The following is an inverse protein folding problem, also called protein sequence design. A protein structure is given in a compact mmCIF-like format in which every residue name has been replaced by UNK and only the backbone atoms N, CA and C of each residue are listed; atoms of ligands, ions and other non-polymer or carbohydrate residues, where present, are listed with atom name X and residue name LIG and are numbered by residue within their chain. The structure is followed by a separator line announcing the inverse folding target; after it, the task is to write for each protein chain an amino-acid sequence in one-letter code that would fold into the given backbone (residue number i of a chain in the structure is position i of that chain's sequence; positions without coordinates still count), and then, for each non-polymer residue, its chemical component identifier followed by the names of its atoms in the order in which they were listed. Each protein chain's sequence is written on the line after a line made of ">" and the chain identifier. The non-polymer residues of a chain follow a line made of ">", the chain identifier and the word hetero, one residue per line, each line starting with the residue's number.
data_IF_228724680842
#
_entry.id   IF_228724680842
#
_cell.length_a   1.000
_cell.length_b   1.000
_cell.length_c   1.000
_cell.angle_alpha   90.00
_cell.angle_beta   90.00
_cell.angle_gamma   90.00
#
_symmetry.space_group_name_H-M   'P 1'
#
loop_
_entity.id
_entity.type
_entity.pdbx_description
1 polymer ?
#
# COMPACT_ATOMS: atom_id res chain seq x y z
N UNK A 1 -34.91 0.48 19.71
CA UNK A 1 -33.98 -0.60 19.40
C UNK A 1 -32.72 -0.69 20.04
N UNK A 2 -32.05 -1.66 19.79
CA UNK A 2 -30.50 -1.58 20.44
C UNK A 2 -30.27 -1.42 19.20
N UNK A 3 -29.64 -0.95 18.32
CA UNK A 3 -28.92 -0.93 17.43
C UNK A 3 -27.31 -1.91 17.41
N UNK A 4 -27.53 -3.06 17.39
CA UNK A 4 -26.39 -4.19 17.58
C UNK A 4 -25.16 -3.66 16.57
N UNK A 5 -24.27 -2.60 17.28
CA UNK A 5 -23.22 -1.85 16.14
C UNK A 5 -22.31 -3.19 15.85
N UNK A 6 -22.28 -3.75 14.37
CA UNK A 6 -21.96 -4.70 14.24
C UNK A 6 -19.90 -4.49 14.81
N UNK A 7 -20.03 -5.27 14.95
CA UNK A 7 -17.90 -5.71 15.28
C UNK A 7 -17.13 -6.18 13.72
N UNK A 8 -16.94 -5.08 13.33
CA UNK A 8 -16.34 -4.90 11.80
C UNK A 8 -14.71 -5.35 11.89
N UNK A 9 -14.16 -4.67 12.71
CA UNK A 9 -12.57 -5.57 13.39
C UNK A 9 -12.92 -6.85 13.56
N UNK A 10 -13.57 -7.19 14.47
CA UNK A 10 -13.65 -8.63 14.84
C UNK A 10 -13.96 -9.70 13.72
N UNK A 11 -14.64 -9.43 13.08
CA UNK A 11 -15.32 -9.96 11.73
C UNK A 11 -13.85 -10.26 10.84
N UNK A 12 -13.14 -8.83 10.22
CA UNK A 12 -11.87 -9.04 9.60
C UNK A 12 -10.88 -10.02 10.29
N UNK A 13 -10.49 -9.51 11.47
CA UNK A 13 -9.78 -10.63 11.97
C UNK A 13 -9.54 -11.76 11.41
N UNK A 14 -11.04 -11.96 11.50
CA UNK A 14 -11.71 -13.82 11.37
C UNK A 14 -11.09 -14.22 10.13
N UNK A 15 -11.61 -13.45 9.19
CA UNK A 15 -11.92 -14.07 7.67
C UNK A 15 -10.48 -13.18 7.03
N UNK A 16 -9.44 -12.68 7.67
CA UNK A 16 -8.09 -11.81 7.09
C UNK A 16 -7.12 -12.77 6.77
N UNK A 17 -7.46 -14.29 7.09
CA UNK A 17 -6.58 -15.18 6.72
C UNK A 17 -7.10 -16.46 6.17
N UNK A 18 -8.38 -16.03 5.04
CA UNK A 18 -8.59 -17.14 4.56
C UNK A 18 -8.15 -17.39 3.14
N UNK A 19 -8.49 -18.20 2.55
CA UNK A 19 -7.45 -18.11 1.65
C UNK A 19 -8.29 -17.62 0.08
N UNK A 20 -9.23 -17.75 0.07
CA UNK A 20 -10.06 -17.21 -0.78
C UNK A 20 -9.95 -15.70 -0.97
N UNK A 21 -9.05 -15.15 -2.31
CA UNK A 21 -8.71 -13.64 -2.25
C UNK A 21 -9.60 -12.99 -2.47
N UNK A 22 -11.46 -13.15 -2.90
CA UNK A 22 -12.40 -12.70 -2.84
C UNK A 22 -12.61 -12.46 -1.66
N UNK A 23 -12.90 -13.35 -0.56
CA UNK A 23 -12.83 -12.87 0.92
C UNK A 23 -12.11 -11.92 1.65
N UNK A 24 -10.59 -12.05 1.49
CA UNK A 24 -9.77 -11.07 1.73
C UNK A 24 -10.24 -10.07 0.70
N UNK A 25 -10.56 -9.16 0.15
CA UNK A 25 -10.70 -8.57 -0.48
C UNK A 25 -12.11 -7.72 -0.12
N UNK A 26 -13.24 -8.68 0.21
CA UNK A 26 -14.46 -8.41 1.31
C UNK A 26 -13.85 -7.35 2.26
N UNK A 27 -13.15 -8.08 3.09
CA UNK A 27 -12.31 -7.23 4.49
C UNK A 27 -11.64 -6.20 3.96
N UNK A 28 -10.71 -5.98 2.99
CA UNK A 28 -10.11 -4.56 2.83
C UNK A 28 -11.35 -3.37 2.29
N UNK A 29 -12.71 -3.88 1.67
CA UNK A 29 -12.98 -2.56 1.22
C UNK A 29 -14.48 -2.53 2.86
N UNK A 30 -14.40 -3.49 3.50
CA UNK A 30 -14.87 -3.05 4.84
C UNK A 30 -14.00 -2.22 5.98
N UNK A 31 -12.91 -2.60 5.87
CA UNK A 31 -11.74 -1.53 6.46
C UNK A 31 -11.75 -0.29 6.36
N UNK A 32 -11.93 0.20 4.95
CA UNK A 32 -12.40 1.51 4.52
C UNK A 32 -12.76 2.45 5.52
N UNK A 33 -11.87 3.55 5.86
CA UNK A 33 -12.42 4.51 6.63
C UNK A 33 -12.42 4.24 7.95
N UNK A 34 -11.95 2.92 8.74
CA UNK A 34 -12.00 2.07 9.88
C UNK A 34 -10.79 3.15 10.62
N UNK A 35 -11.49 3.53 12.22
CA UNK A 35 -10.16 4.20 13.23
C UNK A 35 -10.26 3.36 14.17
N UNK A 36 -10.32 2.30 13.80
CA UNK A 36 -9.87 1.34 14.89
C UNK A 36 -7.75 1.13 14.64
N UNK A 37 -7.79 1.02 16.17
CA UNK A 37 -6.11 1.12 16.17
C UNK A 37 -5.35 -0.23 15.40
N UNK A 38 -6.79 -1.35 15.34
CA UNK A 38 -5.56 -3.17 14.64
C UNK A 38 -6.29 -2.68 13.30
N UNK A 39 -6.36 -1.67 12.84
CA UNK A 39 -7.25 -1.00 10.88
C UNK A 39 -5.65 -1.46 10.86
N UNK A 40 -4.51 -0.52 10.84
CA UNK A 40 -3.33 -0.90 9.95
C UNK A 40 -2.94 -2.49 10.16
N UNK A 41 -2.72 -2.83 11.66
CA UNK A 41 -2.16 -4.27 11.00
C UNK A 41 -2.94 -5.06 10.40
N UNK A 42 -4.07 -5.07 10.46
CA UNK A 42 -5.07 -5.91 10.03
C UNK A 42 -4.76 -5.83 8.20
N UNK A 43 -4.72 -4.58 7.88
CA UNK A 43 -4.51 -3.98 6.67
C UNK A 43 -2.86 -4.58 6.00
N UNK A 44 -1.95 -4.72 6.84
CA UNK A 44 -0.72 -5.00 6.75
C UNK A 44 -0.88 -6.22 6.42
N UNK A 45 -1.67 -7.29 6.83
CA UNK A 45 -1.80 -8.59 6.98
C UNK A 45 -2.28 -8.79 5.38
N UNK A 46 -3.43 -8.14 4.96
CA UNK A 46 -4.28 -8.57 3.70
C UNK A 46 -2.85 -8.02 2.65
N UNK A 47 -2.31 -6.96 3.31
CA UNK A 47 -1.31 -6.66 1.89
C UNK A 47 -0.29 -7.44 1.45
N UNK A 48 0.01 -8.27 2.66
CA UNK A 48 1.13 -9.26 2.55
C UNK A 48 1.06 -10.35 1.44
N UNK A 49 -0.61 -10.44 1.34
CA UNK A 49 -1.66 -11.75 0.61
C UNK A 49 -1.31 -11.40 -0.20
N UNK A 50 -1.66 -10.33 -0.97
CA UNK A 50 -0.92 -9.81 -2.40
C UNK A 50 0.27 -10.68 -3.18
N UNK A 51 -0.51 -11.52 -4.31
CA UNK A 51 0.37 -12.06 -5.05
C UNK A 51 0.96 -11.58 -5.95
N UNK A 52 1.06 -10.60 -6.51
CA UNK A 52 1.63 -9.63 -7.67
C UNK A 52 0.82 -9.56 -9.15
N UNK A 53 -0.07 -10.47 -8.94
CA UNK A 53 -0.81 -10.76 -10.05
C UNK A 53 -2.47 -10.14 -10.69
N UNK A 54 -3.41 -9.92 -9.16
CA UNK A 54 -4.52 -9.56 -9.02
C UNK A 54 -4.17 -8.26 -8.61
N UNK A 55 -4.71 -7.58 -9.89
CA UNK A 55 -4.66 -6.11 -10.19
C UNK A 55 -6.20 -5.68 -9.52
N UNK A 56 -7.16 -6.55 -9.20
CA UNK A 56 -8.39 -6.00 -8.31
C UNK A 56 -8.33 -5.91 -6.85
N UNK A 57 -7.15 -6.64 -6.29
CA UNK A 57 -6.77 -7.20 -4.84
C UNK A 57 -5.62 -6.26 -4.68
N UNK A 58 -4.95 -5.77 -5.59
CA UNK A 58 -3.99 -4.32 -5.72
C UNK A 58 -4.69 -2.73 -5.40
N UNK A 59 -6.01 -2.92 -6.40
CA UNK A 59 -6.86 -1.53 -6.16
C UNK A 59 -7.62 -1.81 -5.00
N UNK A 60 -8.13 -3.04 -4.69
CA UNK A 60 -8.41 -3.14 -3.38
C UNK A 60 -7.97 -2.61 -1.72
N UNK A 61 -6.42 -2.53 -2.21
CA UNK A 61 -5.97 -2.31 -0.95
C UNK A 61 -5.24 -0.85 -1.07
N UNK A 62 -5.13 -0.01 -2.12
CA UNK A 62 -5.13 1.19 -2.29
C UNK A 62 -6.54 1.70 -2.00
N UNK A 63 -7.63 1.37 -2.01
CA UNK A 63 -9.22 2.08 -1.95
C UNK A 63 -9.28 1.33 0.13
N UNK A 64 -8.98 0.74 0.25
CA UNK A 64 -8.92 0.79 1.41
C UNK A 64 -8.11 1.36 2.63
N UNK A 65 -6.92 1.83 2.10
CA UNK A 65 -5.67 2.92 3.05
C UNK A 65 -6.75 4.31 2.28
N UNK A 66 -7.48 4.83 1.85
CA UNK A 66 -7.90 6.07 1.68
C UNK A 66 -8.36 7.12 2.65
N UNK A 67 -7.75 7.94 2.93
CA UNK A 67 -7.51 8.78 4.13
C UNK A 67 -6.87 8.34 5.22
N UNK A 68 -5.81 7.11 5.17
CA UNK A 68 -5.29 6.70 6.47
C UNK A 68 -3.93 6.11 5.93
N UNK A 69 -3.37 6.58 3.87
CA UNK A 69 -2.51 5.54 3.61
C UNK A 69 -1.00 5.36 4.48
N UNK A 70 -0.81 6.85 4.46
CA UNK A 70 0.59 6.95 5.65
C UNK A 70 0.61 5.70 6.81
N UNK A 71 -0.44 5.74 7.65
CA UNK A 71 -0.53 5.14 8.79
C UNK A 71 -0.65 3.21 8.27
N UNK A 72 -1.22 3.20 7.25
CA UNK A 72 -1.79 1.73 7.00
C UNK A 72 -0.13 1.14 6.00
N UNK A 73 0.50 1.42 5.21
CA UNK A 73 1.64 2.21 4.75
C UNK A 73 2.83 1.67 5.66
N UNK A 74 3.36 2.42 7.20
CA UNK A 74 3.88 2.31 7.80
C UNK A 74 3.62 0.97 8.43
N UNK A 75 2.13 0.71 8.55
CA UNK A 75 2.46 -0.78 9.21
C UNK A 75 2.97 -2.12 8.44
N UNK A 76 2.62 -1.73 7.18
CA UNK A 76 3.27 -2.84 6.34
C UNK A 76 4.38 -3.24 6.35
N UNK A 77 5.40 -1.78 5.74
CA UNK A 77 6.57 -1.72 5.06
C UNK A 77 7.56 -2.06 6.08
N UNK A 78 7.36 -1.89 7.65
CA UNK A 78 8.29 -2.40 8.91
C UNK A 78 8.54 -3.76 8.75
N UNK A 79 7.93 -4.57 8.27
CA UNK A 79 7.67 -6.15 7.97
C UNK A 79 7.79 -6.70 6.93
N UNK A 80 7.91 -6.16 5.85
CA UNK A 80 7.65 -6.43 4.61
C UNK A 80 9.00 -6.44 3.90
N UNK A 81 8.64 -7.79 3.15
CA UNK A 81 10.25 -8.15 2.03
C UNK A 81 10.01 -7.24 0.47
N UNK A 82 10.49 -5.95 0.70
CA UNK A 82 10.43 -4.21 -0.39
C UNK A 82 10.88 -5.36 -1.85
N UNK A 83 12.24 -5.91 -1.80
CA UNK A 83 12.64 -6.64 -3.28
C UNK A 83 11.47 -7.91 -4.44
N UNK A 84 10.22 -8.37 -3.50
CA UNK A 84 9.56 -8.83 -4.66
C UNK A 84 8.57 -7.94 -5.66
N UNK A 85 7.59 -8.37 -6.74
CA UNK A 85 7.08 -7.92 -7.40
C UNK A 85 5.73 -7.66 -6.75
N UNK A 86 5.19 -8.12 -5.75
CA UNK A 86 4.26 -8.38 -5.02
C UNK A 86 4.03 -6.52 -4.08
N UNK A 87 5.14 -6.37 -3.55
CA UNK A 87 5.72 -5.21 -2.60
C UNK A 87 5.85 -3.76 -3.57
N UNK A 88 6.29 -3.94 -4.80
CA UNK A 88 6.57 -2.82 -5.84
C UNK A 88 5.31 -2.42 -6.32
N UNK A 89 4.18 -3.39 -6.60
CA UNK A 89 3.09 -3.09 -6.83
C UNK A 89 2.28 -2.14 -5.60
N UNK A 90 2.59 -2.42 -4.66
CA UNK A 90 1.74 -1.92 -3.48
C UNK A 90 2.70 -0.61 -2.92
N UNK A 91 3.75 -0.36 -3.28
CA UNK A 91 4.85 1.03 -3.09
C UNK A 91 4.07 2.08 -4.75
N UNK A 92 3.59 1.23 -5.86
CA UNK A 92 3.31 1.59 -6.54
C UNK A 92 1.91 2.98 -6.58
N UNK A 93 1.18 1.50 -5.55
CA UNK A 93 -0.31 1.74 -5.66
C UNK A 93 -0.71 2.79 -4.42
N UNK A 94 0.38 3.08 -3.51
CA UNK A 94 0.24 3.93 -2.21
C UNK A 94 -0.15 5.49 -2.97
N UNK A 95 -0.91 6.10 -2.00
CA UNK A 95 -1.06 7.71 -1.94
C UNK A 95 -0.81 8.38 -1.24
N UNK A 96 0.10 7.59 -0.43
CA UNK A 96 0.20 8.81 0.85
C UNK A 96 1.93 9.02 0.59
N UNK A 97 2.31 10.53 1.51
CA UNK A 97 3.52 10.90 1.63
C UNK A 97 4.37 9.75 1.77
N UNK A 98 4.29 9.35 2.61
CA UNK A 98 5.45 8.09 3.12
C UNK A 98 5.93 7.30 2.22
N UNK A 99 5.59 6.92 1.31
CA UNK A 99 5.64 5.65 -0.28
C UNK A 99 6.52 6.83 -0.96
N UNK A 100 6.62 8.09 -0.91
CA UNK A 100 7.69 8.90 -1.50
C UNK A 100 9.18 7.75 -1.76
N UNK A 101 9.90 8.19 -0.70
CA UNK A 101 11.27 7.49 -0.83
C UNK A 101 11.50 6.08 -1.29
N UNK A 102 10.36 5.26 -1.37
CA UNK A 102 10.10 3.90 -1.47
C UNK A 102 10.21 4.07 -3.18
N UNK A 103 9.48 4.78 -3.49
CA UNK A 103 9.23 5.35 -5.03
C UNK A 103 10.87 5.06 -5.63
N UNK A 104 11.17 6.65 -5.46
CA UNK A 104 12.91 7.06 -5.52
C UNK A 104 13.46 5.69 -5.14
N UNK A 105 13.83 4.39 -4.55
CA UNK A 105 15.15 3.48 -4.34
C UNK A 105 14.41 2.34 -5.54
N UNK A 106 13.00 2.52 -5.77
CA UNK A 106 12.82 1.25 -7.10
C UNK A 106 13.32 2.11 -8.32
N UNK A 107 13.48 3.48 -8.33
CA UNK A 107 13.62 4.01 -9.56
C UNK A 107 15.34 3.76 -9.88
N UNK A 108 16.08 3.81 -8.55
CA UNK A 108 17.71 3.61 -8.40
C UNK A 108 18.09 2.64 -8.15
N UNK A 109 17.38 1.59 -7.94
CA UNK A 109 17.80 -0.03 -7.97
C UNK A 109 18.00 -0.46 -9.58
N UNK A 110 19.48 -0.81 -9.57
CA UNK A 110 20.04 -0.99 -10.59
C UNK A 110 19.39 -2.57 -11.21
N UNK A 111 18.44 -3.09 -10.42
CA UNK A 111 17.64 -4.16 -11.11
C UNK A 111 16.27 -3.60 -11.96
N UNK A 112 15.78 -2.60 -11.65
CA UNK A 112 14.54 -1.70 -11.91
C UNK A 112 15.04 -1.71 -13.96
N UNK A 113 14.42 -2.20 -14.68
CA UNK A 113 14.73 -1.72 -16.08
C UNK A 113 14.11 -0.81 -16.33
N UNK A 114 14.82 -0.03 -17.71
CA UNK A 114 14.52 1.68 -17.94
C UNK A 114 13.05 1.32 -18.59
N UNK A 115 12.65 0.27 -18.90
CA UNK A 115 11.00 -0.05 -19.41
C UNK A 115 10.57 0.15 -18.08
N UNK A 116 10.66 -0.11 -17.11
CA UNK A 116 9.69 0.36 -15.89
C UNK A 116 9.79 1.15 -14.76
N UNK A 117 10.90 1.78 -15.21
CA UNK A 117 11.25 3.22 -14.17
C UNK A 117 9.86 4.07 -14.58
N UNK A 118 9.27 4.38 -16.03
CA UNK A 118 8.66 5.15 -16.25
C UNK A 118 7.43 5.08 -15.26
N UNK A 119 6.92 3.74 -14.77
CA UNK A 119 5.58 3.44 -14.08
C UNK A 119 5.83 3.90 -12.47
N UNK A 120 6.90 3.90 -12.11
CA UNK A 120 7.07 4.63 -11.04
C UNK A 120 7.51 6.16 -10.80
N UNK A 121 7.94 6.12 -11.80
CA UNK A 121 8.03 8.17 -11.72
C UNK A 121 6.82 8.38 -11.68
N UNK A 122 5.62 7.80 -12.69
CA UNK A 122 4.43 8.67 -12.86
C UNK A 122 3.65 8.56 -11.40
N UNK A 123 3.81 7.46 -10.61
CA UNK A 123 3.45 7.25 -9.13
C UNK A 123 3.63 8.01 -8.60
N UNK A 124 4.66 8.75 -8.91
CA UNK A 124 5.22 10.35 -8.09
C UNK A 124 4.03 11.28 -7.79
N UNK A 125 3.65 11.53 -9.08
CA UNK A 125 2.37 12.21 -9.46
C UNK A 125 1.52 12.62 -8.53
N UNK A 126 1.14 11.44 -8.28
CA UNK A 126 0.08 11.06 -7.47
C UNK A 126 0.08 11.52 -5.99
N UNK A 127 1.23 11.59 -5.56
CA UNK A 127 1.95 12.06 -4.15
C UNK A 127 1.47 13.48 -3.75
N UNK A 128 1.08 13.60 -2.24
CA UNK A 128 0.57 14.70 -2.27
C UNK A 128 1.93 15.86 -2.29
N UNK A 129 2.03 16.86 -2.93
CA UNK A 129 2.89 18.04 -3.00
C UNK A 129 3.50 17.95 -1.69
N UNK A 130 5.00 17.99 -1.13
CA UNK A 130 5.55 18.23 0.23
C UNK A 130 7.06 17.91 0.13
N UNK A 131 7.31 17.97 1.33
CA UNK A 131 8.86 17.84 1.39
C UNK A 131 9.36 16.19 1.24
N UNK A 132 8.36 15.40 0.91
CA UNK A 132 8.82 13.58 1.09
C UNK A 132 8.64 13.67 -0.66
N UNK A 133 8.18 14.15 -1.03
CA UNK A 133 8.04 14.36 -2.56
C UNK A 133 9.44 14.93 -3.27
N UNK A 134 9.33 16.27 -2.75
CA UNK A 134 10.66 16.96 -3.25
C UNK A 134 12.04 16.26 -3.35
N UNK A 135 12.06 15.81 -1.80
CA UNK A 135 13.59 14.83 -1.73
C UNK A 135 13.59 13.79 -2.42
N UNK A 136 12.27 12.98 -2.52
CA UNK A 136 12.16 11.60 -3.90
C UNK A 136 12.51 12.16 -4.93
N UNK A 137 12.46 13.22 -5.47
CA UNK A 137 12.49 13.76 -6.96
C UNK A 137 14.57 13.97 -6.97
N UNK A 138 14.75 15.08 -5.85
CA UNK A 138 16.03 15.38 -5.97
C UNK A 138 17.00 13.98 -6.13
N UNK A 139 16.49 13.00 -5.20
CA UNK A 139 17.41 11.74 -5.18
C UNK A 139 17.41 11.07 -6.45
N UNK A 140 16.06 11.61 -7.27
CA UNK A 140 16.35 10.45 -8.56
C UNK A 140 17.07 11.47 -9.31
N UNK A 141 17.07 12.88 -9.52
CA UNK A 141 17.72 13.78 -10.50
C UNK A 141 18.90 13.10 -10.13
N UNK A 142 19.63 13.01 -8.76
CA UNK A 142 20.99 13.08 -8.70
C UNK A 142 21.65 11.96 -8.95
N UNK A 143 20.90 11.09 -8.84
CA UNK A 143 21.03 9.54 -9.21
C UNK A 143 21.22 9.19 -10.62
N UNK A 144 20.28 9.78 -10.88
CA UNK A 144 20.67 10.01 -12.86
C UNK A 144 22.04 10.46 -13.94
N UNK A 145 22.21 11.36 -13.06
CA UNK A 145 23.50 12.02 -13.25
C UNK A 145 24.95 10.71 -13.23
#
# INVERSE_FOLDING_TARGET
>A
ARQHKLDVIGLIKQLAGEESALVRRECLVAIRHNKSKEAPALWAKLANAHDGKDRWYLEALGLAADKQENKFFDAWVRGAKLNTAAARDIIWRNRGTHGAKFLADIVLDKKTTEAEKPRYLRALDFIPKGKEKDDALARIALGAL
#
